data_IF_694847428195
#
_entry.id   IF_694847428195
#
_cell.length_a   1.000
_cell.length_b   1.000
_cell.length_c   1.000
_cell.angle_alpha   90.00
_cell.angle_beta   90.00
_cell.angle_gamma   90.00
#
_symmetry.space_group_name_H-M   'P 1'
#
loop_
_entity.id
_entity.type
_entity.pdbx_description
1 polymer ?
#
# COMPACT_ATOMS: atom_id res chain seq x y z
N UNK A 1 -17.31 -0.98 34.99
CA UNK A 1 -16.69 0.28 35.37
C UNK A 1 -15.76 0.20 34.69
N UNK A 2 -15.72 1.23 33.87
CA UNK A 2 -14.90 2.47 33.50
C UNK A 2 -14.52 2.43 32.47
N UNK A 3 -15.07 2.62 31.27
CA UNK A 3 -14.59 2.49 29.82
C UNK A 3 -13.48 3.58 29.66
N UNK A 4 -12.54 3.25 28.85
CA UNK A 4 -12.02 4.10 28.09
C UNK A 4 -10.21 3.85 27.54
N UNK A 5 -9.84 3.33 26.30
CA UNK A 5 -8.56 3.70 25.48
C UNK A 5 -9.02 4.13 24.16
N UNK A 6 -10.12 4.61 23.38
CA UNK A 6 -9.70 5.33 22.07
C UNK A 6 -8.92 6.18 22.08
N UNK A 7 -8.12 5.75 21.26
CA UNK A 7 -6.93 6.83 20.68
C UNK A 7 -7.05 7.16 20.53
N UNK A 8 -7.85 8.42 20.09
CA UNK A 8 -8.09 9.71 19.32
C UNK A 8 -6.46 10.48 18.99
N UNK A 9 -6.68 9.60 17.48
CA UNK A 9 -5.60 10.39 16.38
C UNK A 9 -6.27 11.81 16.42
N UNK A 10 -6.29 12.42 17.22
CA UNK A 10 -6.61 13.98 16.70
C UNK A 10 -5.60 14.51 15.72
N UNK A 11 -5.37 14.66 14.71
CA UNK A 11 -4.84 15.70 13.95
C UNK A 11 -5.36 16.88 14.39
N UNK A 12 -4.06 17.86 15.61
CA UNK A 12 -4.51 19.13 16.29
C UNK A 12 -3.90 19.82 14.86
N UNK A 13 -5.01 20.56 14.37
CA UNK A 13 -5.49 21.51 13.66
C UNK A 13 -4.17 22.73 12.75
N UNK A 14 -3.88 21.69 11.58
CA UNK A 14 -3.84 22.53 10.48
C UNK A 14 -5.10 23.51 10.45
N UNK A 15 -4.93 24.75 11.33
CA UNK A 15 -5.37 25.67 10.95
C UNK A 15 -4.79 26.80 10.88
N UNK A 16 -4.85 27.92 9.85
CA UNK A 16 -4.24 29.14 10.27
C UNK A 16 -4.18 29.87 11.20
N UNK A 17 -3.49 29.60 12.36
CA UNK A 17 -3.47 30.47 13.93
C UNK A 17 -3.44 31.91 13.15
N UNK A 18 -4.09 32.65 12.63
CA UNK A 18 -4.27 34.39 12.63
C UNK A 18 -4.58 35.62 13.83
N UNK A 19 -4.09 36.61 13.63
CA UNK A 19 -4.47 37.69 14.77
C UNK A 19 -6.19 37.37 14.79
N UNK A 20 -6.71 37.16 13.82
CA UNK A 20 -8.36 37.17 14.23
C UNK A 20 -8.74 36.14 14.91
N UNK A 21 -7.61 34.87 15.31
CA UNK A 21 -8.46 33.55 16.68
C UNK A 21 -7.75 34.31 17.72
N UNK A 22 -6.45 34.12 17.63
CA UNK A 22 -5.59 33.86 18.82
C UNK A 22 -5.67 35.33 19.50
N UNK A 23 -6.18 36.71 19.23
CA UNK A 23 -6.88 37.80 20.03
C UNK A 23 -7.68 37.45 21.03
N UNK A 24 -8.59 36.25 20.74
CA UNK A 24 -10.01 35.91 21.64
C UNK A 24 -9.49 35.18 22.54
N UNK A 25 -8.42 34.94 23.12
CA UNK A 25 -7.92 34.48 24.31
C UNK A 25 -8.25 35.23 25.43
N UNK A 26 -7.99 36.71 24.87
CA UNK A 26 -7.97 37.78 25.97
C UNK A 26 -9.08 38.89 26.07
N UNK A 27 -10.29 38.44 25.14
CA UNK A 27 -11.16 38.83 24.92
C UNK A 27 -13.14 38.58 25.18
N UNK A 28 -13.86 39.08 25.68
CA UNK A 28 -14.75 38.16 25.83
C UNK A 28 -16.17 38.82 25.60
N UNK A 29 -17.47 38.10 24.78
CA UNK A 29 -18.25 39.20 23.93
C UNK A 29 -19.35 38.67 25.41
N UNK A 30 -19.28 39.73 25.64
CA UNK A 30 -20.95 40.17 26.35
C UNK A 30 -22.22 40.53 25.60
N UNK A 31 -23.19 39.27 25.85
CA UNK A 31 -24.45 39.48 24.73
C UNK A 31 -25.14 40.22 24.97
N UNK A 32 -24.96 41.07 25.80
CA UNK A 32 -26.32 42.09 26.07
C UNK A 32 -25.91 43.68 25.40
N UNK A 33 -24.93 43.79 25.51
CA UNK A 33 -24.24 45.08 24.67
C UNK A 33 -23.33 45.11 23.04
N UNK A 34 -24.31 45.29 22.41
CA UNK A 34 -23.80 45.34 20.95
C UNK A 34 -23.02 46.60 20.84
N UNK A 35 -21.97 46.51 19.70
CA UNK A 35 -20.70 45.75 19.72
C UNK A 35 -19.75 45.67 20.11
N UNK A 36 -19.38 45.90 21.31
CA UNK A 36 -18.70 45.92 22.46
C UNK A 36 -18.31 44.63 23.40
N UNK A 37 -16.69 44.58 23.10
CA UNK A 37 -16.20 43.41 23.67
C UNK A 37 -15.23 43.75 24.68
N UNK A 38 -15.60 42.86 25.94
CA UNK A 38 -14.61 43.17 26.91
C UNK A 38 -13.68 42.41 27.46
N UNK A 39 -12.25 43.28 27.24
CA UNK A 39 -10.90 42.98 27.77
C UNK A 39 -10.69 41.97 29.44
N UNK A 40 -10.43 40.74 29.54
CA UNK A 40 -10.22 40.25 30.73
C UNK A 40 -8.87 40.61 31.32
N UNK A 41 -8.38 41.24 30.58
CA UNK A 41 -6.72 41.87 31.35
C UNK A 41 -7.02 43.33 32.49
N UNK A 42 -8.13 43.92 31.36
CA UNK A 42 -7.88 45.64 31.68
C UNK A 42 -9.40 45.84 32.12
N UNK A 43 -10.39 44.50 31.80
CA UNK A 43 -12.35 45.34 31.89
C UNK A 43 -12.98 46.10 30.54
N UNK A 44 -11.81 47.49 30.04
CA UNK A 44 -11.94 47.87 29.17
C UNK A 44 -12.65 46.95 28.47
N UNK A 45 -14.01 47.68 28.18
CA UNK A 45 -15.05 47.67 26.77
C UNK A 45 -14.35 48.07 25.77
N UNK A 46 -14.27 47.61 24.31
CA UNK A 46 -13.70 47.83 23.48
C UNK A 46 -14.94 47.66 22.08
N UNK A 47 -15.05 48.85 21.06
CA UNK A 47 -16.22 48.65 19.89
C UNK A 47 -15.18 47.71 19.09
N UNK A 48 -15.93 46.85 18.28
CA UNK A 48 -15.27 46.06 16.94
C UNK A 48 -15.89 46.70 15.65
N UNK A 49 -16.22 48.15 15.74
CA UNK A 49 -16.60 49.25 14.48
C UNK A 49 -18.22 48.08 13.63
N UNK A 50 -18.82 47.01 14.01
CA UNK A 50 -19.98 46.18 13.48
C UNK A 50 -20.19 45.54 14.12
N UNK A 51 -21.62 44.27 13.94
CA UNK A 51 -22.11 42.97 14.59
C UNK A 51 -21.76 41.94 13.38
N UNK A 52 -21.63 41.09 14.02
CA UNK A 52 -21.65 39.97 13.64
C UNK A 52 -20.10 39.82 13.18
N UNK A 53 -20.60 39.33 10.92
CA UNK A 53 -19.55 39.10 10.18
C UNK A 53 -18.65 40.53 9.67
N UNK A 54 -19.58 41.88 10.05
CA UNK A 54 -18.55 42.93 9.77
C UNK A 54 -17.69 43.57 10.86
N UNK A 55 -18.12 43.10 11.89
CA UNK A 55 -16.67 42.86 13.24
C UNK A 55 -15.21 42.54 13.07
N UNK A 56 -14.33 43.55 12.98
CA UNK A 56 -12.68 43.51 12.76
C UNK A 56 -12.36 43.56 14.41
N UNK A 57 -11.38 42.75 14.67
CA UNK A 57 -10.60 42.54 15.39
C UNK A 57 -9.08 43.30 15.65
N UNK A 58 -8.80 44.32 14.52
CA UNK A 58 -8.06 45.11 14.27
C UNK A 58 -8.19 46.32 15.91
N UNK A 59 -9.36 46.37 16.39
CA UNK A 59 -9.14 47.05 18.11
C UNK A 59 -8.88 46.72 18.78
N UNK A 60 -8.98 44.79 19.10
CA UNK A 60 -8.43 44.34 19.96
C UNK A 60 -7.32 44.33 19.93
N UNK A 61 -6.34 44.25 18.69
CA UNK A 61 -5.26 43.76 18.48
C UNK A 61 -4.75 45.05 18.86
N UNK A 62 -4.88 46.41 18.62
CA UNK A 62 -4.30 47.42 18.83
C UNK A 62 -4.38 47.78 20.45
N UNK A 63 -5.19 47.65 21.06
CA UNK A 63 -5.39 47.54 22.23
C UNK A 63 -4.54 46.91 23.22
N UNK A 64 -4.46 45.41 22.52
CA UNK A 64 -3.55 44.62 23.15
C UNK A 64 -1.51 45.21 23.48
N UNK A 65 -1.61 45.54 21.81
CA UNK A 65 -0.39 46.26 21.57
C UNK A 65 0.00 47.71 22.48
N UNK A 66 -1.10 48.77 22.92
CA UNK A 66 -0.98 49.40 23.58
C UNK A 66 -1.08 49.56 24.78
N UNK A 67 -1.67 48.73 25.45
CA UNK A 67 -1.85 48.67 26.78
C UNK A 67 -1.33 47.50 27.84
N UNK A 68 -1.28 46.31 26.99
CA UNK A 68 -0.98 44.58 27.34
C UNK A 68 -0.10 44.05 26.39
N UNK A 69 1.33 44.75 26.58
CA UNK A 69 2.36 44.31 25.30
C UNK A 69 2.97 42.77 25.72
N UNK A 70 2.89 42.63 27.03
CA UNK A 70 3.20 41.34 27.55
C UNK A 70 2.38 40.18 26.84
N UNK A 71 1.07 40.52 26.69
CA UNK A 71 0.27 39.65 26.32
C UNK A 71 0.71 39.44 24.45
N UNK A 72 0.61 40.43 24.50
CA UNK A 72 0.89 41.03 22.76
C UNK A 72 1.80 40.48 22.23
N UNK A 73 3.00 40.74 23.12
CA UNK A 73 4.46 39.75 22.79
C UNK A 73 4.34 37.97 23.00
N UNK A 74 3.61 37.74 23.78
CA UNK A 74 3.16 36.14 23.82
C UNK A 74 2.23 35.69 22.73
N UNK A 75 1.46 36.29 22.04
CA UNK A 75 0.48 35.97 21.14
C UNK A 75 1.80 36.29 20.12
N UNK A 76 2.36 37.06 19.68
CA UNK A 76 3.41 37.18 18.61
C UNK A 76 4.39 36.40 18.91
N UNK A 77 5.36 35.59 19.58
CA UNK A 77 6.15 34.85 19.61
C UNK A 77 5.58 33.53 19.22
N UNK A 78 4.46 33.47 19.51
CA UNK A 78 4.08 32.35 19.24
C UNK A 78 3.59 32.05 17.86
N UNK A 79 2.81 33.05 17.28
CA UNK A 79 2.48 33.38 15.68
C UNK A 79 3.82 33.00 15.31
N UNK A 80 5.30 33.66 15.56
CA UNK A 80 6.26 33.88 14.82
C UNK A 80 6.63 32.45 14.95
N UNK A 81 6.51 31.72 16.01
CA UNK A 81 6.88 30.48 16.31
C UNK A 81 6.72 29.49 15.01
N UNK A 82 5.43 29.60 14.72
CA UNK A 82 4.57 28.67 13.91
C UNK A 82 4.61 29.28 12.30
N UNK A 83 4.97 30.54 12.41
CA UNK A 83 5.72 31.06 11.16
C UNK A 83 6.88 30.69 10.36
N UNK A 84 8.39 30.24 10.99
CA UNK A 84 9.13 30.00 10.82
C UNK A 84 9.05 28.41 10.07
N UNK A 85 8.16 27.59 9.98
CA UNK A 85 7.74 26.00 9.64
C UNK A 85 6.95 25.99 8.12
N UNK A 86 6.74 27.48 7.92
CA UNK A 86 5.15 28.05 6.82
C UNK A 86 5.54 28.94 6.48
N UNK A 87 7.02 29.13 5.57
CA UNK A 87 7.54 30.33 4.72
C UNK A 87 6.78 30.44 3.35
N UNK A 88 5.43 30.91 3.08
CA UNK A 88 5.51 32.49 2.45
C UNK A 88 3.67 33.02 2.80
N UNK A 89 4.31 33.95 3.70
CA UNK A 89 2.92 34.76 3.11
C UNK A 89 3.52 36.43 3.33
N UNK A 90 2.80 36.86 2.14
CA UNK A 90 3.17 38.49 2.53
C UNK A 90 3.04 39.62 2.71
N UNK A 91 3.70 40.45 3.37
CA UNK A 91 3.54 41.06 4.23
C UNK A 91 2.59 42.19 3.77
N UNK A 92 1.39 42.62 4.29
CA UNK A 92 0.02 43.18 4.23
C UNK A 92 0.80 44.51 4.85
N UNK A 93 1.17 45.63 3.55
CA UNK A 93 1.36 46.90 3.60
C UNK A 93 0.07 47.31 3.51
N UNK A 94 0.03 48.57 4.31
CA UNK A 94 -1.38 49.54 4.88
C UNK A 94 -1.51 50.05 3.12
N UNK A 95 -3.24 49.38 3.00
CA UNK A 95 -3.90 49.89 1.67
C UNK A 95 -4.26 51.12 1.58
N UNK A 96 -3.29 51.76 0.90
CA UNK A 96 -3.36 52.97 -0.07
C UNK A 96 -4.37 52.49 -1.01
N UNK A 97 -5.57 53.03 -0.89
CA UNK A 97 -6.90 52.55 -2.11
C UNK A 97 -6.16 53.16 -3.44
N UNK A 98 -5.22 52.21 -3.98
CA UNK A 98 -4.67 52.94 -5.09
C UNK A 98 -5.94 52.11 -6.35
N UNK A 99 -6.53 52.73 -6.92
CA UNK A 99 -7.04 52.46 -8.42
C UNK A 99 -6.33 51.39 -9.20
N UNK A 100 -6.81 50.22 -9.24
CA UNK A 100 -5.96 49.21 -9.99
C UNK A 100 -5.77 49.77 -11.45
N UNK A 101 -5.08 49.50 -12.03
CA UNK A 101 -4.80 49.63 -13.25
C UNK A 101 -5.37 48.49 -14.18
N UNK A 102 -5.50 48.51 -15.77
CA UNK A 102 -5.98 47.29 -16.19
C UNK A 102 -4.93 46.47 -16.15
N UNK A 103 -3.58 46.53 -16.48
CA UNK A 103 -2.83 45.47 -16.45
C UNK A 103 -2.77 45.24 -15.06
N UNK A 104 -3.18 45.63 -13.66
CA UNK A 104 -3.22 44.95 -12.65
C UNK A 104 -4.04 44.19 -12.78
N UNK A 105 -5.26 44.57 -13.12
CA UNK A 105 -6.36 44.01 -13.37
C UNK A 105 -6.10 42.28 -14.19
N UNK A 106 -5.65 42.70 -15.24
CA UNK A 106 -4.72 41.38 -16.36
C UNK A 106 -4.46 40.53 -15.63
N UNK A 107 -3.12 40.82 -14.56
CA UNK A 107 -1.98 39.86 -14.07
C UNK A 107 -2.76 39.38 -13.03
N UNK A 108 -4.03 40.05 -12.51
CA UNK A 108 -4.94 39.28 -11.08
C UNK A 108 -5.72 37.89 -11.84
N UNK A 109 -6.08 38.21 -13.34
CA UNK A 109 -7.07 37.03 -14.18
C UNK A 109 -5.90 35.85 -14.62
N UNK A 110 -5.03 36.33 -14.83
CA UNK A 110 -3.67 35.14 -15.43
C UNK A 110 -3.45 34.24 -14.83
N UNK A 111 -3.68 32.63 -15.42
CA UNK A 111 -3.62 31.65 -14.65
C UNK A 111 -1.91 31.64 -14.24
N UNK A 112 -1.91 30.62 -12.92
CA UNK A 112 -0.73 30.22 -13.22
C UNK A 112 0.04 29.55 -13.96
N UNK A 113 1.91 29.68 -14.09
CA UNK A 113 2.36 28.51 -14.95
C UNK A 113 2.30 27.55 -14.22
N UNK A 114 2.28 26.15 -14.99
CA UNK A 114 2.70 24.90 -14.35
C UNK A 114 3.98 25.42 -13.39
N UNK A 115 4.80 25.72 -13.67
CA UNK A 115 6.08 25.67 -12.75
C UNK A 115 5.99 26.99 -11.95
N UNK A 116 4.98 27.53 -11.72
CA UNK A 116 4.82 28.37 -10.66
C UNK A 116 4.66 28.10 -9.58
N UNK A 117 5.34 28.19 -7.98
CA UNK A 117 5.69 27.92 -6.60
C UNK A 117 4.41 27.72 -6.28
N UNK A 118 3.11 28.77 -6.95
CA UNK A 118 2.18 28.24 -6.08
C UNK A 118 1.07 26.72 -6.75
N UNK A 119 1.43 26.97 -8.39
CA UNK A 119 0.68 26.02 -8.74
C UNK A 119 1.32 24.28 -8.10
N UNK A 120 2.88 24.47 -8.21
CA UNK A 120 3.49 23.21 -7.66
C UNK A 120 2.83 23.30 -6.49
N UNK A 121 2.70 23.47 -5.61
CA UNK A 121 2.14 23.75 -4.12
C UNK A 121 0.73 23.02 -4.33
N UNK A 122 0.10 23.16 -5.00
CA UNK A 122 -1.47 22.60 -5.30
C UNK A 122 -0.84 21.34 -5.81
N UNK A 123 0.27 20.74 -6.70
CA UNK A 123 0.29 19.55 -7.90
C UNK A 123 0.77 18.92 -6.59
N UNK A 124 1.16 18.91 -5.68
CA UNK A 124 1.95 18.42 -4.37
C UNK A 124 0.79 17.90 -3.62
N UNK A 125 -0.40 19.45 -2.89
CA UNK A 125 -1.33 18.69 -2.15
C UNK A 125 -2.59 18.11 -3.05
N UNK A 126 -2.52 17.81 -4.07
CA UNK A 126 -3.58 17.01 -5.08
C UNK A 126 -2.99 15.72 -4.71
N UNK A 127 -1.43 15.69 -5.10
CA UNK A 127 -0.98 14.01 -5.40
C UNK A 127 -0.86 13.88 -3.99
N UNK A 128 -0.58 14.48 -2.73
CA UNK A 128 -1.13 13.74 -1.28
C UNK A 128 -2.71 13.36 -1.14
N UNK A 129 -3.37 14.19 -1.74
CA UNK A 129 -4.42 13.42 -1.28
C UNK A 129 -4.70 12.11 -2.18
N UNK A 130 -4.23 12.23 -3.55
CA UNK A 130 -5.01 10.65 -4.08
C UNK A 130 -3.75 9.65 -3.62
N UNK A 131 -2.80 9.93 -2.76
CA UNK A 131 -1.93 8.83 -2.21
C UNK A 131 -2.71 8.09 -0.53
N UNK A 132 -3.12 9.26 0.53
CA UNK A 132 -3.81 9.30 1.61
C UNK A 132 -5.14 8.81 0.99
N UNK A 133 -5.65 8.69 0.19
CA UNK A 133 -7.23 8.30 0.04
C UNK A 133 -7.38 7.15 -0.74
N UNK A 134 -6.12 6.99 -1.28
CA UNK A 134 -5.77 5.68 -2.13
C UNK A 134 -6.73 5.54 -3.65
N UNK A 135 -6.89 7.03 -4.06
CA UNK A 135 -7.27 7.49 -4.89
C UNK A 135 -7.00 6.80 -6.46
N UNK A 136 -7.84 6.50 -7.86
CA UNK A 136 -6.98 6.45 -8.91
C UNK A 136 -6.48 7.81 -9.17
N UNK A 137 -5.63 8.06 -9.79
CA UNK A 137 -5.20 9.32 -10.60
C UNK A 137 -5.82 9.82 -11.63
N UNK A 138 -7.04 9.16 -11.97
CA UNK A 138 -8.06 9.84 -13.07
C UNK A 138 -8.81 10.71 -12.38
N UNK A 139 -8.54 10.90 -10.86
CA UNK A 139 -9.38 11.60 -10.41
C UNK A 139 -9.44 13.31 -11.16
N UNK A 140 -7.96 13.46 -11.36
CA UNK A 140 -7.84 15.00 -12.17
C UNK A 140 -8.24 15.08 -13.41
N UNK A 141 -8.57 14.07 -14.12
CA UNK A 141 -9.42 14.36 -15.14
C UNK A 141 -11.03 14.11 -15.16
N UNK A 142 -11.27 14.04 -13.78
CA UNK A 142 -13.42 14.07 -13.32
C UNK A 142 -13.68 15.31 -13.23
N UNK A 143 -15.40 15.65 -14.31
CA UNK A 143 -15.58 16.29 -14.20
C UNK A 143 -15.74 17.39 -12.75
N UNK A 144 -16.31 16.53 -12.24
CA UNK A 144 -16.50 16.93 -10.53
C UNK A 144 -15.71 17.56 -9.97
N UNK A 145 -14.32 17.02 -9.97
CA UNK A 145 -13.09 17.35 -8.82
C UNK A 145 -12.62 18.85 -10.57
N UNK A 146 -12.45 18.81 -11.26
CA UNK A 146 -12.11 19.95 -12.01
C UNK A 146 -13.08 21.28 -11.89
N UNK A 147 -14.34 21.15 -11.84
CA UNK A 147 -15.10 22.12 -11.44
C UNK A 147 -14.98 22.80 -10.10
N UNK A 148 -15.02 21.84 -9.23
CA UNK A 148 -14.70 22.21 -8.04
C UNK A 148 -13.36 22.93 -7.87
N UNK A 149 -12.05 22.33 -8.53
CA UNK A 149 -11.03 23.44 -8.67
C UNK A 149 -10.94 24.71 -9.29
N UNK A 150 -12.10 24.54 -10.35
CA UNK A 150 -12.55 25.82 -11.03
C UNK A 150 -13.16 26.95 -10.37
N UNK A 151 -13.69 26.37 -9.49
CA UNK A 151 -14.78 27.57 -8.56
C UNK A 151 -13.31 27.65 -7.02
N UNK A 152 -12.92 27.30 -6.84
CA UNK A 152 -11.84 27.38 -5.26
C UNK A 152 -11.02 28.18 -5.68
N UNK A 153 -10.18 27.97 -6.97
CA UNK A 153 -8.56 28.08 -7.37
C UNK A 153 -8.72 28.78 -9.35
N UNK A 154 -9.57 29.63 -9.18
CA UNK A 154 -9.43 29.74 -10.26
C UNK A 154 -8.41 30.24 -10.81
N UNK A 155 -7.60 30.79 -10.95
CA UNK A 155 -5.56 31.18 -11.22
C UNK A 155 -5.07 29.47 -11.67
N UNK A 156 -5.49 28.73 -10.86
CA UNK A 156 -4.46 27.33 -10.72
C UNK A 156 -5.58 26.19 -12.23
N UNK A 157 -4.22 26.06 -13.06
CA UNK A 157 -4.51 25.08 -14.04
C UNK A 157 -4.22 23.64 -13.33
N UNK A 158 -4.90 22.73 -13.38
CA UNK A 158 -4.98 21.78 -12.94
C UNK A 158 -3.93 20.54 -14.34
N UNK A 159 -2.82 20.04 -13.98
CA UNK A 159 -2.41 19.33 -15.21
C UNK A 159 -3.06 18.11 -15.46
N UNK A 160 -2.75 17.56 -16.49
CA UNK A 160 -2.88 16.01 -17.25
C UNK A 160 -2.58 14.93 -16.03
N UNK A 161 -3.51 14.13 -16.12
CA UNK A 161 -3.26 12.90 -15.28
C UNK A 161 -1.44 11.94 -15.51
N UNK A 162 -1.30 11.87 -16.83
CA UNK A 162 0.16 11.47 -17.10
C UNK A 162 1.54 12.68 -16.53
N UNK A 163 0.97 13.97 -16.06
CA UNK A 163 2.14 14.52 -15.81
C UNK A 163 1.91 14.26 -13.88
N UNK A 164 0.96 14.06 -13.54
CA UNK A 164 1.09 13.54 -12.26
C UNK A 164 1.56 11.95 -12.00
N UNK A 165 1.33 11.56 -12.59
CA UNK A 165 1.99 9.60 -12.80
C UNK A 165 3.10 9.63 -13.08
N UNK A 166 3.61 10.66 -13.99
CA UNK A 166 5.59 10.23 -14.50
C UNK A 166 6.28 11.49 -13.60
N UNK A 167 5.68 12.76 -13.12
CA UNK A 167 6.12 13.26 -12.61
C UNK A 167 6.39 13.96 -10.80
N UNK A 168 4.64 14.20 -10.85
CA UNK A 168 4.65 14.66 -9.19
C UNK A 168 4.55 13.26 -8.27
N UNK A 169 3.76 12.46 -8.74
CA UNK A 169 3.77 11.24 -7.86
C UNK A 169 5.19 10.67 -7.59
N UNK A 170 6.16 10.24 -8.70
CA UNK A 170 7.49 9.53 -8.43
C UNK A 170 8.44 10.75 -7.65
N UNK A 171 7.85 11.88 -7.94
CA UNK A 171 9.32 12.81 -6.94
C UNK A 171 8.74 12.99 -5.66
N UNK A 172 7.16 12.88 -5.10
CA UNK A 172 6.48 13.04 -3.73
C UNK A 172 6.94 11.26 -3.17
N UNK A 173 7.08 10.28 -4.09
CA UNK A 173 7.62 9.28 -3.46
C UNK A 173 8.70 9.28 -2.75
N UNK A 174 9.87 9.60 -3.65
CA UNK A 174 11.07 9.72 -3.12
C UNK A 174 11.25 10.62 -2.21
N UNK A 175 10.71 11.48 -1.43
CA UNK A 175 10.66 12.48 -0.61
C UNK A 175 10.48 11.51 0.13
N UNK A 176 8.97 10.77 0.51
CA UNK A 176 9.00 9.94 1.50
C UNK A 176 9.77 8.98 1.78
N UNK A 177 10.71 8.06 1.12
CA UNK A 177 11.34 7.00 0.65
C UNK A 177 12.22 7.90 1.53
N UNK A 178 12.89 8.81 1.44
CA UNK A 178 14.49 9.80 1.93
C UNK A 178 14.23 9.61 3.55
N UNK A 179 12.56 10.45 3.60
CA UNK A 179 12.25 10.79 5.21
C UNK A 179 12.53 9.36 5.92
N UNK A 180 11.74 8.22 5.18
CA UNK A 180 11.38 7.52 6.32
C UNK A 180 12.98 6.55 6.46
N UNK A 181 13.72 6.28 5.40
CA UNK A 181 15.36 5.96 5.57
C UNK A 181 15.86 6.51 6.53
N UNK A 182 15.76 8.17 6.94
CA UNK A 182 16.56 8.60 7.98
C UNK A 182 15.60 8.28 9.09
N UNK A 183 14.35 8.65 9.03
CA UNK A 183 13.20 7.49 10.56
C UNK A 183 14.00 6.01 10.79
N UNK A 184 14.17 5.24 9.61
CA UNK A 184 14.60 3.82 10.12
C UNK A 184 16.65 3.96 11.10
N UNK A 185 16.88 4.96 10.25
CA UNK A 185 18.57 5.55 11.00
C UNK A 185 18.28 5.30 12.33
N UNK A 186 17.20 6.34 12.71
CA UNK A 186 17.36 6.65 13.60
C UNK A 186 16.36 5.54 14.72
N UNK A 187 16.06 4.71 14.28
CA UNK A 187 14.95 3.58 15.10
C UNK A 187 15.74 2.72 15.64
N UNK A 188 15.03 1.95 16.59
CA UNK A 188 15.82 0.92 17.71
C UNK A 188 15.22 -0.57 17.36
N UNK A 189 13.79 -0.20 17.11
CA UNK A 189 13.04 -1.68 16.79
C UNK A 189 12.58 -1.47 15.61
N UNK A 190 12.41 -2.20 14.54
CA UNK A 190 11.65 -2.56 13.08
C UNK A 190 10.75 -3.49 13.19
N UNK A 191 10.10 -3.56 13.31
CA UNK A 191 8.76 -4.66 12.74
C UNK A 191 8.37 -5.12 11.55
N UNK A 192 8.50 -5.50 10.71
CA UNK A 192 8.19 -6.06 9.20
C UNK A 192 6.92 -7.13 9.54
N UNK A 193 5.70 -6.66 8.50
CA UNK A 193 4.65 -7.47 8.27
C UNK A 193 4.63 -7.45 6.82
N UNK A 194 4.41 -9.03 5.98
CA UNK A 194 4.40 -9.21 5.04
C UNK A 194 2.81 -9.95 4.52
N UNK A 195 2.42 -9.63 3.73
CA UNK A 195 0.59 -10.37 3.10
C UNK A 195 1.25 -10.51 1.91
N UNK A 196 0.80 -11.86 1.43
CA UNK A 196 0.63 -12.27 0.42
C UNK A 196 -0.88 -12.62 -0.23
N UNK A 197 -1.63 -11.82 -0.78
CA UNK A 197 -3.33 -11.97 -1.30
C UNK A 197 -2.72 -11.82 -2.85
N UNK A 198 -2.71 -13.44 -2.91
CA UNK A 198 -3.37 -13.71 -4.35
C UNK A 198 -3.54 -15.73 -4.16
N UNK A 199 -5.18 -16.25 -4.45
CA UNK A 199 -5.42 -17.69 -4.41
C UNK A 199 -4.10 -18.40 -3.37
N UNK A 200 -4.45 -18.42 -2.27
CA UNK A 200 -3.46 -18.90 -1.27
C UNK A 200 -3.28 -20.22 -1.18
N UNK A 201 -2.77 -21.31 -2.12
CA UNK A 201 -3.14 -22.70 -2.20
C UNK A 201 -1.58 -23.02 -1.22
N UNK A 202 -1.78 -24.11 -0.89
CA UNK A 202 -0.55 -24.90 0.13
C UNK A 202 0.90 -25.04 -1.03
N UNK A 203 0.50 -25.13 -2.68
CA UNK A 203 1.18 -25.18 -3.59
C UNK A 203 2.36 -24.53 -3.79
N UNK A 204 1.91 -23.14 -3.04
CA UNK A 204 2.68 -21.76 -3.33
C UNK A 204 3.89 -21.51 -2.30
N UNK A 205 3.30 -22.52 -1.24
CA UNK A 205 4.57 -22.54 0.34
C UNK A 205 5.70 -22.98 -0.49
N UNK A 206 6.35 -23.83 -0.97
CA UNK A 206 7.48 -24.24 -1.10
C UNK A 206 8.16 -23.59 -2.41
N UNK A 207 7.69 -23.35 -3.46
CA UNK A 207 8.51 -22.09 -3.94
C UNK A 207 8.65 -21.02 -3.74
N UNK A 208 7.66 -19.92 -2.99
CA UNK A 208 7.79 -18.95 -2.19
C UNK A 208 9.09 -18.97 -0.95
N UNK A 209 9.05 -19.83 -0.07
CA UNK A 209 10.28 -20.06 0.90
C UNK A 209 11.29 -20.16 0.16
N UNK A 210 11.18 -20.88 -1.05
CA UNK A 210 12.92 -21.68 -1.82
C UNK A 210 13.36 -19.90 -2.09
N UNK A 211 12.20 -19.54 -3.00
CA UNK A 211 12.62 -18.10 -3.73
C UNK A 211 13.15 -17.04 -2.54
N UNK A 212 12.48 -16.71 -1.43
CA UNK A 212 13.01 -16.08 -0.37
C UNK A 212 14.04 -16.10 0.24
N UNK A 213 14.38 -17.72 0.42
CA UNK A 213 15.71 -17.99 0.58
C UNK A 213 17.37 -17.35 -0.13
N UNK A 214 16.71 -17.65 -1.75
CA UNK A 214 17.97 -16.99 -2.53
C UNK A 214 17.78 -15.81 -2.59
N UNK A 215 16.90 -14.78 -2.37
CA UNK A 215 16.26 -13.38 -2.69
C UNK A 215 17.22 -12.68 -1.54
N UNK A 216 17.12 -13.48 -0.42
CA UNK A 216 18.02 -13.15 1.13
C UNK A 216 19.21 -13.72 1.07
N UNK A 217 19.93 -14.54 0.24
CA UNK A 217 21.31 -14.54 0.23
C UNK A 217 21.82 -13.40 -0.84
N UNK A 218 21.60 -13.32 -1.20
CA UNK A 218 21.63 -12.29 -2.49
C UNK A 218 21.48 -10.60 -2.03
N UNK A 219 20.73 -10.44 -1.12
CA UNK A 219 20.85 -8.90 -0.39
C UNK A 219 21.21 -9.19 0.47
N UNK A 220 21.88 -10.03 1.78
CA UNK A 220 23.01 -10.44 2.69
C UNK A 220 24.28 -10.04 1.76
N UNK A 221 24.56 -10.29 0.40
CA UNK A 221 25.49 -10.19 0.04
C UNK A 221 26.12 -8.92 -0.34
N UNK A 222 24.77 -7.63 -0.40
CA UNK A 222 24.56 -6.61 -1.04
C UNK A 222 25.29 -5.85 0.17
N UNK A 223 25.82 -4.39 -0.03
CA UNK A 223 26.57 -3.25 1.24
C UNK A 223 25.40 -2.23 2.04
N UNK A 224 24.13 -3.02 2.62
CA UNK A 224 23.45 -3.00 3.50
C UNK A 224 23.84 -2.22 4.79
N UNK A 225 22.82 -1.25 5.21
CA UNK A 225 23.30 -0.89 6.39
C UNK A 225 23.36 -1.53 7.47
N UNK A 226 24.20 -1.46 8.58
CA UNK A 226 24.51 -2.49 9.80
C UNK A 226 22.53 -3.12 10.04
N UNK A 227 22.24 -2.21 10.68
CA UNK A 227 20.93 -2.40 11.35
C UNK A 227 19.84 -2.74 9.98
N UNK A 228 19.79 -3.01 8.67
CA UNK A 228 18.91 -3.50 8.09
C UNK A 228 19.86 -5.03 7.77
N UNK A 229 20.74 -4.87 8.02
CA UNK A 229 20.89 -6.81 7.66
C UNK A 229 21.14 -7.20 8.78
N UNK A 230 21.05 -6.48 10.24
CA UNK A 230 20.28 -7.36 11.38
C UNK A 230 18.86 -7.86 11.19
N UNK A 231 18.11 -7.08 10.71
CA UNK A 231 16.98 -6.85 10.12
C UNK A 231 16.77 -8.58 9.43
N UNK A 232 17.62 -8.17 8.36
CA UNK A 232 17.34 -9.29 7.57
C UNK A 232 17.98 -11.21 7.97
N UNK A 233 18.79 -10.32 8.84
CA UNK A 233 19.12 -12.04 9.74
C UNK A 233 17.90 -12.57 10.68
N UNK A 234 17.29 -11.66 11.41
CA UNK A 234 15.77 -11.93 12.28
C UNK A 234 14.86 -11.96 11.68
N UNK A 235 14.15 -12.34 9.93
CA UNK A 235 13.63 -12.44 8.95
C UNK A 235 13.78 -13.46 8.65
N UNK A 236 15.33 -13.70 8.21
CA UNK A 236 15.56 -15.03 7.76
C UNK A 236 15.30 -16.67 9.14
N UNK A 237 15.86 -16.07 10.28
CA UNK A 237 15.62 -17.16 11.25
C UNK A 237 13.87 -17.67 11.69
N UNK A 238 13.34 -16.17 11.65
CA UNK A 238 11.80 -16.58 11.63
C UNK A 238 11.48 -17.21 11.06
N UNK A 239 11.59 -17.10 9.13
CA UNK A 239 11.65 -18.33 8.30
C UNK A 239 11.96 -19.71 8.36
N UNK A 240 13.26 -19.88 9.18
CA UNK A 240 14.18 -21.11 9.25
C UNK A 240 13.21 -21.85 10.21
N UNK A 241 12.42 -21.24 11.26
CA UNK A 241 11.99 -21.22 12.56
C UNK A 241 10.58 -21.84 12.44
N UNK A 242 9.56 -20.85 11.38
CA UNK A 242 8.33 -21.86 10.72
C UNK A 242 7.91 -22.27 10.37
N UNK A 243 9.12 -22.67 8.95
CA UNK A 243 9.10 -23.41 8.29
C UNK A 243 9.90 -24.59 7.81
N UNK A 244 10.95 -24.94 8.98
CA UNK A 244 12.00 -26.03 9.48
C UNK A 244 11.27 -27.60 8.56
N UNK A 245 9.95 -28.05 8.91
CA UNK A 245 9.28 -29.04 8.51
C UNK A 245 8.43 -29.11 7.07
N UNK A 246 8.48 -28.11 6.08
CA UNK A 246 7.81 -27.73 5.10
C UNK A 246 8.30 -29.14 4.16
N UNK A 247 9.47 -29.62 4.09
CA UNK A 247 9.74 -30.43 3.80
C UNK A 247 9.16 -32.44 3.36
N UNK A 248 8.94 -32.09 5.02
CA UNK A 248 8.23 -33.42 5.65
C UNK A 248 6.60 -33.95 5.59
N UNK A 249 6.05 -32.26 5.31
CA UNK A 249 4.77 -32.53 5.18
C UNK A 249 4.12 -32.99 4.15
N UNK A 250 3.66 -34.19 3.92
CA UNK A 250 2.78 -34.72 2.79
C UNK A 250 2.37 -33.64 2.03
N UNK A 251 1.31 -33.10 2.82
CA UNK A 251 0.44 -31.72 2.00
C UNK A 251 1.04 -30.79 1.48
N UNK A 252 2.01 -30.59 1.71
CA UNK A 252 2.80 -29.05 0.98
C UNK A 252 3.55 -29.55 -0.15
N UNK A 253 4.16 -30.95 0.10
CA UNK A 253 5.22 -31.81 -1.04
C UNK A 253 3.90 -32.26 -2.32
N UNK A 254 2.59 -32.72 -2.00
CA UNK A 254 1.87 -33.19 -2.83
C UNK A 254 1.27 -31.94 -3.97
N UNK A 255 0.91 -30.67 -3.11
CA UNK A 255 0.28 -29.63 -3.41
C UNK A 255 0.96 -29.13 -4.44
N UNK A 256 2.35 -28.79 -3.99
CA UNK A 256 2.82 -28.18 -5.25
C UNK A 256 3.81 -28.70 -6.25
N UNK A 257 3.71 -30.78 -5.89
CA UNK A 257 4.48 -31.30 -6.88
C UNK A 257 3.05 -31.32 -8.33
N UNK A 258 1.80 -31.07 -7.79
CA UNK A 258 0.66 -31.72 -8.47
C UNK A 258 0.03 -29.80 -9.09
N UNK A 259 0.72 -28.66 -8.76
CA UNK A 259 0.59 -27.84 -9.65
C UNK A 259 1.32 -27.77 -10.71
N UNK A 260 0.60 -27.75 -12.06
CA UNK A 260 1.47 -27.73 -13.29
C UNK A 260 2.06 -26.44 -13.21
N UNK A 261 2.49 -25.46 -12.38
CA UNK A 261 3.45 -24.20 -12.25
C UNK A 261 4.60 -24.58 -12.19
N UNK A 262 4.63 -25.31 -11.12
CA UNK A 262 5.58 -26.19 -10.17
C UNK A 262 6.61 -26.87 -10.56
N UNK A 263 5.77 -28.42 -10.18
CA UNK A 263 5.82 -29.76 -10.63
C UNK A 263 7.36 -29.85 -9.41
N UNK A 264 8.24 -29.92 -10.39
CA UNK A 264 9.25 -30.47 -9.14
C UNK A 264 10.32 -29.57 -9.49
N UNK A 265 10.15 -28.19 -9.95
CA UNK A 265 11.23 -27.75 -10.21
C UNK A 265 11.53 -26.29 -8.82
N UNK A 266 11.09 -26.92 -7.50
CA UNK A 266 11.37 -25.97 -6.55
C UNK A 266 11.43 -27.12 -5.74
N UNK A 267 11.52 -28.11 -5.50
CA UNK A 267 12.51 -28.88 -4.79
C UNK A 267 13.60 -29.24 -4.48
N UNK A 268 14.45 -28.85 -3.16
CA UNK A 268 16.14 -28.47 -3.43
C UNK A 268 16.39 -29.82 -3.39
N UNK A 269 16.03 -31.36 -2.62
CA UNK A 269 16.74 -32.65 -3.02
C UNK A 269 15.99 -33.38 -3.35
N UNK A 270 16.70 -34.55 -4.14
CA UNK A 270 16.72 -35.52 -4.67
C UNK A 270 14.87 -36.51 -4.05
N UNK A 271 15.64 -36.66 -2.75
CA UNK A 271 14.76 -36.95 -1.42
C UNK A 271 13.16 -36.72 -1.46
N UNK A 272 13.03 -35.04 -1.43
CA UNK A 272 11.91 -34.33 -1.60
C UNK A 272 11.08 -34.98 -2.80
N UNK A 273 12.02 -34.74 -4.10
CA UNK A 273 11.37 -35.51 -5.28
C UNK A 273 11.02 -36.85 -5.30
N UNK A 274 11.14 -37.60 -5.03
CA UNK A 274 10.68 -39.14 -4.57
C UNK A 274 9.94 -39.63 -3.87
N UNK A 275 9.82 -38.30 -2.43
CA UNK A 275 8.16 -38.79 -1.76
C UNK A 275 7.32 -37.86 -1.83
N UNK A 276 7.74 -36.51 -2.73
CA UNK A 276 6.15 -36.41 -3.25
C UNK A 276 5.67 -37.13 -4.40
N UNK A 277 6.67 -37.64 -5.16
CA UNK A 277 6.39 -39.41 -6.02
C UNK A 277 5.32 -40.12 -5.48
N UNK A 278 6.30 -40.79 -4.41
CA UNK A 278 5.85 -41.49 -3.60
C UNK A 278 3.90 -41.72 -3.20
N UNK A 279 4.36 -40.34 -2.51
CA UNK A 279 2.81 -39.88 -2.05
C UNK A 279 1.56 -39.99 -3.23
N UNK A 280 2.05 -39.63 -3.99
CA UNK A 280 0.76 -39.72 -4.78
C UNK A 280 0.03 -40.78 -5.18
N UNK A 281 1.40 -41.87 -5.42
CA UNK A 281 1.38 -43.43 -5.44
C UNK A 281 0.68 -44.29 -4.62
N UNK A 282 0.99 -43.69 -3.30
CA UNK A 282 0.44 -44.21 -2.04
C UNK A 282 -1.12 -43.96 -2.01
N UNK A 283 -1.57 -42.63 -2.38
CA UNK A 283 -3.10 -41.75 -2.05
C UNK A 283 -4.07 -42.83 -3.07
N UNK A 284 -3.61 -43.82 -4.15
CA UNK A 284 -4.46 -44.37 -4.95
C UNK A 284 -4.72 -45.66 -4.29
N UNK A 285 -3.39 -46.18 -3.83
CA UNK A 285 -3.81 -47.56 -2.64
C UNK A 285 -4.87 -47.39 -1.72
N UNK A 286 -4.80 -46.30 -1.17
CA UNK A 286 -6.01 -45.68 0.28
C UNK A 286 -7.31 -45.53 -0.49
N UNK A 287 -7.16 -44.95 -1.50
CA UNK A 287 -8.58 -44.83 -2.36
C UNK A 287 -9.35 -45.71 -2.50
N UNK A 288 -9.03 -47.09 -3.10
CA UNK A 288 -9.19 -48.08 -3.62
C UNK A 288 -10.05 -48.16 -2.12
N UNK A 289 -9.71 -48.57 -1.38
CA UNK A 289 -10.41 -49.17 -0.31
C UNK A 289 -11.68 -48.96 0.71
N UNK A 290 -11.89 -46.91 0.11
CA UNK A 290 -12.37 -46.36 0.80
C UNK A 290 -13.86 -46.58 0.14
N UNK A 291 -14.39 -47.61 -1.05
CA UNK A 291 -15.20 -47.41 -2.26
C UNK A 291 -17.01 -48.26 -1.14
N UNK A 292 -17.20 -47.00 -0.19
CA UNK A 292 -18.33 -47.04 0.60
C UNK A 292 -18.54 -45.73 0.78
N UNK A 293 -20.12 -45.07 0.38
CA UNK A 293 -20.10 -43.43 1.49
C UNK A 293 -19.25 -42.55 0.72
N UNK A 294 -19.17 -41.64 0.61
CA UNK A 294 -20.06 -40.32 0.10
C UNK A 294 -20.55 -40.02 -1.22
N UNK A 295 -20.88 -39.95 -1.93
CA UNK A 295 -21.02 -38.99 -3.03
C UNK A 295 -22.59 -37.87 -2.70
N UNK A 296 -21.42 -36.57 -2.45
CA UNK A 296 -21.33 -35.27 -2.50
C UNK A 296 -21.18 -34.22 -3.68
N UNK A 297 -21.76 -34.34 -4.90
CA UNK A 297 -21.44 -33.28 -6.04
C UNK A 297 -22.19 -32.19 -4.93
N UNK A 298 -20.57 -31.11 -4.66
CA UNK A 298 -20.93 -29.76 -4.82
C UNK A 298 -20.45 -28.91 -6.01
N UNK A 299 -21.03 -28.35 -6.61
CA UNK A 299 -21.06 -27.67 -7.75
C UNK A 299 -19.91 -26.15 -6.85
N UNK A 300 -18.54 -26.02 -7.82
CA UNK A 300 -18.25 -24.28 -7.29
C UNK A 300 -19.02 -23.88 -7.99
N UNK A 301 -19.15 -22.49 -7.07
CA UNK A 301 -19.56 -21.14 -7.98
C UNK A 301 -18.26 -20.61 -8.96
N UNK A 302 -18.91 -20.22 -10.32
CA UNK A 302 -18.43 -19.48 -11.55
C UNK A 302 -18.06 -18.08 -10.92
N UNK A 303 -16.93 -17.48 -10.83
CA UNK A 303 -16.48 -16.02 -10.76
C UNK A 303 -15.10 -15.80 -10.70
N UNK A 304 -14.86 -14.51 -11.18
CA UNK A 304 -14.99 -13.15 -11.90
C UNK A 304 -13.32 -13.29 -12.62
N UNK A 305 -13.36 -12.92 -13.59
CA UNK A 305 -12.17 -12.69 -14.66
C UNK A 305 -11.90 -10.66 -14.11
N UNK A 306 -10.87 -10.73 -13.04
CA UNK A 306 -10.58 -9.60 -13.17
C UNK A 306 -8.87 -9.94 -13.50
N UNK A 307 -8.54 -9.18 -14.95
CA UNK A 307 -7.72 -9.32 -15.86
C UNK A 307 -7.03 -8.02 -15.06
N UNK A 308 -5.42 -8.05 -14.58
CA UNK A 308 -4.70 -7.71 -14.10
C UNK A 308 -4.31 -7.24 -15.40
N UNK A 309 -4.43 -6.31 -16.44
CA UNK A 309 -3.40 -5.50 -17.70
C UNK A 309 -1.84 -4.79 -16.98
N UNK A 310 -0.94 -5.47 -16.61
CA UNK A 310 0.26 -4.70 -15.92
C UNK A 310 0.66 -4.67 -17.58
N UNK A 311 0.94 -3.02 -17.51
CA UNK A 311 1.94 -2.05 -18.80
C UNK A 311 3.37 -2.76 -17.92
N UNK A 312 4.51 -2.76 -18.71
CA UNK A 312 5.77 -2.93 -18.58
C UNK A 312 6.39 -1.43 -17.96
N UNK A 313 6.07 -0.98 -16.59
CA UNK A 313 6.72 -0.31 -15.52
C UNK A 313 7.34 -1.67 -14.42
N UNK A 314 9.20 -1.10 -14.40
CA UNK A 314 9.56 -1.75 -13.59
C UNK A 314 9.09 -2.27 -12.21
N UNK A 315 8.46 -2.79 -11.97
CA UNK A 315 8.13 -3.70 -10.99
C UNK A 315 9.17 -3.81 -9.54
N UNK A 316 9.24 -3.01 -8.17
CA UNK A 316 9.79 -2.69 -7.11
C UNK A 316 10.01 -4.53 -6.90
N UNK A 317 8.95 -5.29 -7.43
CA UNK A 317 9.42 -7.28 -7.00
C UNK A 317 10.61 -8.11 -8.21
N UNK A 318 10.96 -6.97 -9.08
CA UNK A 318 11.93 -7.68 -10.40
C UNK A 318 12.82 -8.52 -9.83
N UNK A 319 13.69 -7.82 -8.58
CA UNK A 319 14.69 -9.05 -8.16
C UNK A 319 14.08 -9.75 -7.22
N UNK A 320 12.92 -10.43 -6.94
CA UNK A 320 12.12 -11.61 -6.47
C UNK A 320 12.09 -12.52 -7.47
N UNK A 321 11.60 -12.13 -8.42
CA UNK A 321 11.05 -12.35 -9.66
C UNK A 321 12.24 -13.21 -10.49
N UNK A 322 13.49 -12.42 -10.62
CA UNK A 322 14.84 -12.70 -11.13
C UNK A 322 14.96 -14.15 -10.64
N UNK A 323 15.17 -14.57 -8.85
CA UNK A 323 15.13 -15.28 -7.99
C UNK A 323 14.59 -16.39 -8.52
N UNK A 324 13.05 -16.64 -9.18
CA UNK A 324 12.05 -16.95 -9.06
C UNK A 324 12.65 -17.93 -10.61
N UNK A 325 12.83 -17.48 -11.27
CA UNK A 325 12.89 -17.70 -13.00
C UNK A 325 14.58 -18.35 -12.92
N UNK A 326 15.42 -18.00 -12.14
CA UNK A 326 16.89 -18.30 -11.84
C UNK A 326 16.84 -19.97 -11.70
N UNK A 327 15.71 -20.26 -10.39
CA UNK A 327 15.52 -21.34 -10.00
C UNK A 327 14.51 -22.14 -10.50
N UNK A 328 14.04 -22.22 -11.97
CA UNK A 328 13.13 -22.40 -13.11
C UNK A 328 14.57 -23.24 -13.60
N UNK A 329 14.90 -22.28 -14.27
CA UNK A 329 15.89 -21.85 -14.76
C UNK A 329 17.21 -23.18 -15.00
N UNK A 330 17.70 -23.62 -13.56
CA UNK A 330 18.63 -24.42 -13.13
C UNK A 330 18.17 -25.59 -12.85
N UNK A 331 16.59 -25.81 -12.83
CA UNK A 331 16.46 -27.45 -12.41
C UNK A 331 15.79 -27.70 -13.71
N UNK A 332 15.39 -26.76 -14.98
CA UNK A 332 14.94 -27.36 -16.14
C UNK A 332 16.37 -28.18 -16.59
N UNK A 333 17.48 -27.62 -16.33
CA UNK A 333 18.71 -27.94 -17.00
C UNK A 333 19.38 -29.37 -16.47
N UNK A 334 18.67 -29.55 -15.03
CA UNK A 334 18.93 -31.17 -14.26
C UNK A 334 18.48 -32.40 -14.82
N UNK A 335 17.34 -32.11 -15.71
CA UNK A 335 16.29 -33.17 -15.45
C UNK A 335 16.28 -34.27 -17.00
N UNK A 336 17.56 -34.27 -17.55
CA UNK A 336 18.18 -35.17 -18.67
C UNK A 336 18.59 -36.48 -18.22
N UNK A 337 18.21 -37.15 -17.28
CA UNK A 337 18.90 -38.27 -16.69
C UNK A 337 17.00 -39.22 -16.83
N UNK A 338 17.08 -39.35 -18.05
CA UNK A 338 15.90 -40.20 -18.36
C UNK A 338 16.09 -41.66 -17.53
N UNK A 339 15.52 -41.61 -16.42
CA UNK A 339 15.21 -43.23 -16.07
C UNK A 339 13.89 -44.09 -16.28
N UNK A 340 14.20 -44.89 -17.54
CA UNK A 340 13.23 -46.01 -18.05
C UNK A 340 12.74 -47.07 -17.26
N UNK A 341 11.51 -46.26 -16.58
CA UNK A 341 10.87 -47.66 -15.28
C UNK A 341 9.91 -48.15 -15.94
N UNK A 342 10.07 -49.28 -16.70
CA UNK A 342 8.59 -50.23 -17.45
C UNK A 342 7.19 -50.40 -16.18
N UNK A 343 6.86 -49.00 -16.51
CA UNK A 343 5.57 -49.12 -15.83
C UNK A 343 4.51 -49.87 -15.63
N UNK A 344 4.22 -50.86 -14.28
CA UNK A 344 3.31 -51.92 -13.91
C UNK A 344 2.20 -51.29 -13.73
N UNK A 345 1.89 -49.85 -13.28
CA UNK A 345 0.64 -49.11 -12.72
C UNK A 345 0.54 -47.82 -13.62
N UNK A 346 -0.68 -47.70 -14.24
CA UNK A 346 -1.77 -46.82 -15.07
C UNK A 346 -1.13 -45.20 -14.76
N UNK A 347 -1.22 -45.23 -13.01
CA UNK A 347 -0.78 -43.60 -12.59
C UNK A 347 0.56 -43.39 -12.81
N UNK A 348 1.70 -44.58 -12.62
CA UNK A 348 2.93 -43.79 -12.75
C UNK A 348 3.07 -43.70 -14.17
N UNK A 349 2.92 -44.39 -15.25
CA UNK A 349 2.46 -43.54 -16.60
C UNK A 349 1.71 -42.35 -17.05
N UNK A 350 0.70 -42.36 -16.32
CA UNK A 350 0.14 -40.32 -16.11
C UNK A 350 1.46 -39.74 -15.57
N UNK A 351 1.88 -40.18 -14.06
CA UNK A 351 2.51 -38.90 -13.73
C UNK A 351 4.22 -38.59 -14.58
N UNK A 352 4.54 -39.53 -15.11
CA UNK A 352 5.23 -39.50 -16.47
C UNK A 352 5.21 -38.58 -17.49
N UNK A 353 3.61 -39.03 -17.90
CA UNK A 353 3.06 -38.05 -18.81
C UNK A 353 2.76 -36.83 -18.51
N UNK A 354 2.42 -36.21 -16.93
CA UNK A 354 2.30 -35.39 -16.45
C UNK A 354 3.58 -34.41 -16.13
N UNK A 355 4.73 -35.04 -15.98
CA UNK A 355 6.12 -34.49 -15.29
C UNK A 355 6.35 -33.84 -17.48
N UNK A 356 6.45 -34.51 -18.01
CA UNK A 356 7.22 -34.45 -19.24
C UNK A 356 6.35 -33.50 -20.26
N UNK A 357 4.97 -32.78 -19.69
CA UNK A 357 4.22 -31.41 -20.51
C UNK A 357 5.10 -30.64 -20.12
N UNK A 358 4.73 -29.35 -20.70
CA UNK A 358 5.48 -27.88 -20.58
C UNK A 358 5.08 -27.41 -19.15
N UNK A 359 5.45 -26.92 -17.84
CA UNK A 359 5.12 -26.00 -17.19
C UNK A 359 4.53 -25.08 -17.62
N UNK A 360 3.63 -24.63 -16.68
CA UNK A 360 2.47 -23.73 -16.79
C UNK A 360 2.89 -22.54 -16.10
N UNK A 361 2.65 -20.89 -16.84
CA UNK A 361 3.25 -20.06 -16.30
C UNK A 361 3.02 -19.40 -15.40
N UNK A 362 3.62 -18.96 -14.46
CA UNK A 362 3.32 -18.17 -13.02
C UNK A 362 2.02 -17.61 -13.08
N UNK A 363 1.47 -16.76 -13.97
CA UNK A 363 0.28 -16.11 -14.32
C UNK A 363 -0.76 -16.62 -14.37
N UNK A 364 -1.10 -18.25 -15.26
CA UNK A 364 -1.93 -18.93 -15.78
C UNK A 364 -2.67 -19.52 -14.37
N UNK A 365 -4.17 -20.07 -14.66
CA UNK A 365 -4.81 -20.53 -13.86
C UNK A 365 -4.51 -22.43 -13.45
N UNK A 366 -3.58 -22.87 -12.44
CA UNK A 366 -3.47 -23.97 -12.17
C UNK A 366 -4.97 -24.91 -12.24
N UNK A 367 -5.49 -24.59 -11.83
CA UNK A 367 -7.22 -25.49 -12.10
C UNK A 367 -8.14 -25.19 -13.10
N UNK A 368 -8.01 -24.37 -13.89
CA UNK A 368 -8.06 -24.32 -15.49
C UNK A 368 -7.60 -25.40 -16.12
N UNK A 369 -6.13 -25.63 -15.81
CA UNK A 369 -5.57 -26.48 -16.37
C UNK A 369 -5.83 -27.54 -16.77
N UNK A 370 -6.44 -28.14 -14.76
CA UNK A 370 -6.48 -29.62 -14.77
C UNK A 370 -7.77 -29.84 -15.26
N UNK A 371 -8.52 -28.86 -15.49
CA UNK A 371 -10.16 -28.92 -16.35
C UNK A 371 -9.89 -29.23 -17.47
N UNK A 372 -8.76 -28.54 -18.51
CA UNK A 372 -9.06 -28.42 -19.86
C UNK A 372 -8.13 -29.68 -19.95
N UNK A 373 -6.77 -30.52 -19.05
CA UNK A 373 -6.16 -31.76 -19.34
C UNK A 373 -6.99 -33.27 -18.81
N UNK A 374 -8.17 -33.12 -17.93
CA UNK A 374 -8.69 -33.99 -17.07
C UNK A 374 -9.25 -35.11 -18.26
N UNK A 375 -9.53 -35.20 -19.55
CA UNK A 375 -9.33 -36.37 -20.64
C UNK A 375 -8.17 -36.97 -20.98
N UNK A 376 -6.95 -36.40 -20.58
CA UNK A 376 -5.36 -36.49 -20.96
C UNK A 376 -5.20 -37.64 -19.96
N UNK A 377 -6.05 -38.12 -18.37
CA UNK A 377 -5.02 -38.83 -17.73
C UNK A 377 -6.24 -39.38 -16.88
N UNK A 378 -5.88 -40.76 -16.12
CA UNK A 378 -6.65 -41.34 -15.05
C UNK A 378 -7.63 -40.39 -13.96
N UNK A 379 -8.75 -41.00 -13.42
CA UNK A 379 -10.00 -39.79 -13.18
C UNK A 379 -9.20 -39.65 -11.59
N UNK A 380 -8.45 -41.03 -11.22
CA UNK A 380 -7.48 -40.98 -9.94
C UNK A 380 -6.92 -39.76 -9.65
N UNK A 381 -5.57 -39.41 -10.53
CA UNK A 381 -4.68 -38.51 -10.71
C UNK A 381 -5.41 -36.97 -10.62
N UNK A 382 -6.71 -37.17 -11.62
CA UNK A 382 -7.37 -36.00 -11.40
C UNK A 382 -8.40 -35.49 -10.13
N UNK A 383 -8.88 -37.13 -9.52
CA UNK A 383 -9.14 -36.12 -8.00
C UNK A 383 -8.28 -36.01 -6.94
N UNK A 384 -7.22 -36.54 -6.70
CA UNK A 384 -5.50 -36.03 -5.87
C UNK A 384 -5.39 -34.93 -6.23
N UNK A 385 -5.28 -34.17 -7.55
CA UNK A 385 -4.90 -33.15 -7.87
C UNK A 385 -6.06 -32.15 -7.08
N UNK A 386 -7.14 -32.38 -7.71
CA UNK A 386 -7.98 -31.62 -7.47
C UNK A 386 -8.49 -31.22 -5.15
N UNK A 387 -7.87 -32.85 -4.80
CA UNK A 387 -8.24 -32.65 -3.18
C UNK A 387 -6.99 -31.90 -2.95
N UNK A 388 -5.36 -31.86 -3.73
CA UNK A 388 -4.35 -31.19 -2.69
C UNK A 388 -4.59 -29.89 -3.02
N UNK A 389 -4.60 -29.50 -4.39
CA UNK A 389 -4.95 -28.08 -4.79
C UNK A 389 -5.82 -27.20 -4.12
N UNK A 390 -6.88 -27.91 -3.45
CA UNK A 390 -7.87 -26.82 -3.02
C UNK A 390 -7.14 -26.28 -1.88
N UNK A 391 -7.25 -25.00 -1.81
CA UNK A 391 -7.28 -24.12 -0.68
C UNK A 391 -7.66 -24.24 0.67
N UNK A 392 -6.80 -24.46 2.11
CA UNK A 392 -7.29 -25.01 2.71
C UNK A 392 -8.08 -23.94 3.36
N UNK A 393 -9.12 -24.65 4.56
CA UNK A 393 -10.20 -23.54 5.42
C UNK A 393 -9.56 -22.44 5.47
N UNK A 394 -9.14 -20.97 4.89
CA UNK A 394 -8.96 -20.19 5.82
C UNK A 394 -10.06 -19.84 6.72
N UNK A 395 -9.53 -19.75 8.06
CA UNK A 395 -10.57 -18.96 9.19
C UNK A 395 -10.55 -17.51 9.49
N UNK A 396 -10.37 -16.79 8.24
CA UNK A 396 -10.17 -15.32 8.37
C UNK A 396 -11.43 -14.53 7.08
N UNK A 397 -11.73 -13.64 8.08
CA UNK A 397 -13.09 -12.57 7.61
C UNK A 397 -13.19 -12.44 6.57
N UNK A 398 -14.29 -12.16 6.03
CA UNK A 398 -14.52 -11.23 4.66
C UNK A 398 -15.17 -10.39 5.06
N UNK A 399 -14.35 -9.06 5.52
CA UNK A 399 -14.70 -7.63 5.98
C UNK A 399 -13.98 -6.94 5.21
N UNK A 400 -14.18 -6.94 3.78
CA UNK A 400 -14.33 -5.73 2.24
C UNK A 400 -14.38 -5.94 1.37
N UNK A 401 -15.82 -6.26 1.48
CA UNK A 401 -16.93 -6.33 -0.22
C UNK A 401 -18.37 -6.09 0.56
N UNK A 402 -18.15 -4.51 0.78
CA UNK A 402 -19.48 -3.64 -0.13
C UNK A 402 -19.20 -2.24 0.17
#
# INVERSE_FOLDING_TARGET
>A
MKASMREHFTLKTFFYFTWKFAVWVYFEENYEDSPKVQCKVCDIKISRGGIGKRASTSGLVNHLKNKHKEEYQKIQKFISTEENEADDVIPCSSKSTKQLTLYDCQERSRKWNINDPKAVKYHYLIAEMIAIDNEPVNIVERSGFQRLLNETLPRYTLPSRPYFSEKIIPELYEKVVTKIKKMLEDTDYISVTTDISNYSCLSEIIPHVVTLNRYYDKTVSSDLAPKLKSMAIAMQQGMEQRFSRIDDSKNYLMATFLDPRFKMNFFTDQLQKERARQYVLLEDLVSGYNTSSDKSSRSSPVQSKRKSTDEPGQSIHTPFWECYDEIVAENVTNDHSGTSSTAKNIIAGDLDKYLSMKTLKRTDNPFAWWVTHKSKFSECIVKVAAKYLSAPASSVYLREAF
#
